data_IF_647938376829
#
_entry.id   IF_647938376829
#
_cell.length_a   1.000
_cell.length_b   1.000
_cell.length_c   1.000
_cell.angle_alpha   90.00
_cell.angle_beta   90.00
_cell.angle_gamma   90.00
#
_symmetry.space_group_name_H-M   'P 1'
#
loop_
_entity.id
_entity.type
_entity.pdbx_description
1 polymer ?
#
# COMPACT_ATOMS: atom_id res chain seq x y z
N UNK A 1 -8.11 2.96 21.31
CA UNK A 1 -8.28 1.48 20.17
C UNK A 1 -8.31 0.16 20.98
N UNK A 2 -7.40 0.40 21.87
CA UNK A 2 -7.14 -0.70 22.84
C UNK A 2 -8.49 -1.41 23.36
N UNK A 3 -9.00 -0.14 23.73
CA UNK A 3 -10.40 0.00 24.41
C UNK A 3 -11.80 -0.93 23.90
N UNK A 4 -11.86 -0.03 22.63
CA UNK A 4 -12.27 -0.08 21.16
C UNK A 4 -12.48 -1.57 21.05
N UNK A 5 -11.66 -2.44 20.30
CA UNK A 5 -11.63 -3.62 19.58
C UNK A 5 -12.17 -4.90 20.49
N UNK A 6 -12.31 -4.89 22.16
CA UNK A 6 -12.40 -5.97 22.27
C UNK A 6 -14.33 -5.82 22.54
N UNK A 7 -14.35 -4.71 22.53
CA UNK A 7 -16.44 -4.27 22.23
C UNK A 7 -16.76 -4.64 21.04
N UNK A 8 -15.92 -4.62 19.69
CA UNK A 8 -16.60 -5.03 18.53
C UNK A 8 -17.90 -6.22 18.28
N UNK A 9 -18.56 -6.37 17.73
CA UNK A 9 -19.19 -7.29 17.23
C UNK A 9 -19.58 -6.90 16.07
N UNK A 10 -19.57 -8.29 15.30
CA UNK A 10 -20.08 -9.09 14.21
C UNK A 10 -21.38 -8.97 14.35
N UNK A 11 -21.95 -8.46 12.81
CA UNK A 11 -23.76 -8.61 12.96
C UNK A 11 -24.27 -9.86 12.50
N UNK A 12 -23.85 -11.00 13.09
CA UNK A 12 -23.84 -12.46 12.99
C UNK A 12 -23.54 -12.86 12.08
N UNK A 13 -24.14 -14.16 11.31
CA UNK A 13 -23.14 -14.63 10.14
C UNK A 13 -24.06 -15.07 9.11
N UNK A 14 -23.62 -14.61 7.70
CA UNK A 14 -23.84 -14.75 6.55
C UNK A 14 -23.67 -16.06 6.06
N UNK A 15 -24.20 -17.40 6.16
CA UNK A 15 -24.11 -18.80 6.00
C UNK A 15 -24.25 -18.70 4.45
N UNK A 16 -23.20 -19.65 3.87
CA UNK A 16 -23.15 -20.02 2.79
C UNK A 16 -22.29 -18.70 1.93
N UNK A 17 -21.98 -17.58 2.37
CA UNK A 17 -21.01 -16.92 1.24
C UNK A 17 -19.50 -17.18 2.23
N UNK A 18 -18.61 -17.02 1.56
CA UNK A 18 -17.08 -16.84 1.58
C UNK A 18 -16.42 -16.23 0.45
N UNK A 19 -15.48 -15.34 0.85
CA UNK A 19 -15.12 -13.78 -0.17
C UNK A 19 -13.65 -14.57 -0.14
N UNK A 20 -13.29 -14.52 -1.03
CA UNK A 20 -11.95 -14.18 -1.44
C UNK A 20 -11.52 -12.99 -1.97
N UNK A 21 -10.63 -12.28 -0.65
CA UNK A 21 -9.86 -10.70 -1.78
C UNK A 21 -8.12 -11.26 -1.94
N UNK A 22 -8.07 -10.47 -3.04
CA UNK A 22 -6.73 -10.76 -3.46
C UNK A 22 -5.96 -9.13 -3.52
N UNK A 23 -4.93 -9.16 -2.58
CA UNK A 23 -4.17 -8.26 -2.53
C UNK A 23 -4.70 -7.37 -0.60
N UNK A 24 -3.55 -7.22 -0.01
CA UNK A 24 -4.04 -6.79 1.52
C UNK A 24 -3.66 -5.01 1.32
N UNK A 25 -3.50 -4.55 0.16
CA UNK A 25 -3.35 -3.31 0.12
C UNK A 25 -4.76 -2.50 1.17
N UNK A 26 -5.01 -1.22 1.04
CA UNK A 26 -5.76 -0.38 1.62
C UNK A 26 -7.46 -0.69 1.21
N UNK A 27 -7.55 -1.10 -0.08
CA UNK A 27 -8.63 -1.34 -0.78
C UNK A 27 -9.12 -2.25 0.05
N UNK A 28 -8.31 -3.84 0.09
CA UNK A 28 -8.36 -5.20 0.25
C UNK A 28 -8.86 -5.37 2.39
N UNK A 29 -8.16 -4.71 2.63
CA UNK A 29 -8.52 -4.24 4.14
C UNK A 29 -9.64 -3.51 4.18
N UNK A 30 -9.91 -2.48 3.73
CA UNK A 30 -11.28 -1.92 3.72
C UNK A 30 -12.21 -2.77 3.58
N UNK A 31 -12.13 -3.59 2.59
CA UNK A 31 -12.85 -4.86 1.72
C UNK A 31 -13.32 -5.78 3.18
N UNK A 32 -12.16 -6.42 3.29
CA UNK A 32 -11.89 -7.08 4.82
C UNK A 32 -12.77 -7.01 6.04
N UNK A 33 -12.60 -5.03 6.23
CA UNK A 33 -13.49 -4.71 7.65
C UNK A 33 -14.82 -4.99 7.47
N UNK A 34 -15.51 -4.50 6.28
CA UNK A 34 -16.64 -4.00 6.06
C UNK A 34 -17.21 -5.84 6.11
N UNK A 35 -17.25 -6.64 5.38
CA UNK A 35 -17.21 -8.13 4.99
C UNK A 35 -17.11 -8.55 5.86
N UNK A 36 -15.99 -9.08 6.90
CA UNK A 36 -16.02 -9.77 8.20
C UNK A 36 -17.24 -8.82 9.09
N UNK A 37 -17.37 -7.69 9.28
CA UNK A 37 -17.89 -7.18 10.48
C UNK A 37 -19.49 -7.14 10.20
N UNK A 38 -19.89 -7.59 8.59
CA UNK A 38 -21.40 -8.10 8.43
C UNK A 38 -21.23 -9.39 8.62
N UNK A 39 -20.12 -9.83 8.76
CA UNK A 39 -20.54 -11.61 9.43
C UNK A 39 -20.20 -12.40 8.40
N UNK A 40 -19.96 -11.99 7.34
CA UNK A 40 -19.36 -12.36 6.28
C UNK A 40 -17.84 -13.38 6.36
N UNK A 41 -17.58 -14.82 6.01
CA UNK A 41 -16.32 -15.37 5.98
C UNK A 41 -15.30 -14.37 5.06
N UNK A 42 -14.24 -13.95 5.36
CA UNK A 42 -13.01 -13.80 4.40
C UNK A 42 -12.07 -14.04 4.56
N UNK A 43 -11.33 -14.28 3.73
CA UNK A 43 -9.66 -14.50 3.81
C UNK A 43 -9.23 -13.65 2.72
N UNK A 44 -8.05 -13.04 3.03
CA UNK A 44 -7.24 -11.87 2.12
C UNK A 44 -6.16 -12.56 2.06
N UNK A 45 -5.78 -12.86 0.46
CA UNK A 45 -4.56 -12.99 0.39
C UNK A 45 -3.61 -12.05 -0.45
N UNK A 46 -2.58 -12.04 0.41
CA UNK A 46 -1.36 -10.88 -0.07
C UNK A 46 -0.12 -11.81 -0.36
N UNK A 47 0.29 -11.48 -1.43
CA UNK A 47 1.89 -11.91 -1.89
C UNK A 47 2.89 -11.60 -1.49
N UNK A 48 2.99 -10.44 -0.20
CA UNK A 48 3.92 -10.29 -0.06
C UNK A 48 3.94 -10.57 1.76
N UNK A 49 4.73 -10.73 2.96
CA UNK A 49 5.06 -10.90 3.60
C UNK A 49 3.86 -10.10 4.83
N UNK A 50 3.51 -9.17 4.31
CA UNK A 50 3.25 -7.95 5.37
C UNK A 50 2.39 -7.07 4.38
N UNK A 51 0.88 -6.84 4.91
CA UNK A 51 -0.02 -6.18 4.86
C UNK A 51 0.13 -4.83 5.02
N UNK A 52 -0.73 -3.59 3.67
CA UNK A 52 -0.88 -2.12 3.70
C UNK A 52 -0.20 -1.97 2.56
N UNK A 53 0.30 -2.97 1.54
CA UNK A 53 0.05 -2.46 0.53
C UNK A 53 1.08 -1.22 0.12
N UNK A 54 0.89 -0.07 -1.16
CA UNK A 54 1.56 1.04 -1.08
C UNK A 54 1.95 1.65 -0.19
N UNK A 55 0.44 1.55 0.66
CA UNK A 55 0.72 2.40 1.83
C UNK A 55 2.07 2.19 3.53
N UNK A 56 1.89 0.66 3.16
CA UNK A 56 3.13 0.15 3.66
C UNK A 56 4.62 0.32 3.04
N UNK A 57 4.89 -0.09 1.77
CA UNK A 57 5.84 -0.12 1.02
C UNK A 57 6.26 1.22 0.64
N UNK A 58 5.54 2.05 0.22
CA UNK A 58 6.11 3.42 -0.64
C UNK A 58 5.65 4.56 0.08
N UNK A 59 4.22 4.59 0.41
CA UNK A 59 4.21 5.74 1.50
C UNK A 59 5.14 5.91 2.46
N UNK A 60 6.05 7.27 2.63
CA UNK A 60 6.96 7.33 3.58
C UNK A 60 6.31 7.49 5.12
N UNK A 61 7.37 7.15 5.86
CA UNK A 61 6.97 6.83 7.44
C UNK A 61 6.69 8.69 8.12
N UNK A 62 7.24 9.22 7.31
CA UNK A 62 7.00 10.74 8.29
C UNK A 62 4.81 11.24 7.11
N UNK A 63 4.76 10.56 6.54
CA UNK A 63 3.27 10.70 6.14
C UNK A 63 2.65 9.90 7.07
N UNK A 64 2.77 8.55 7.36
CA UNK A 64 1.93 7.65 8.06
C UNK A 64 2.99 6.35 8.80
N UNK A 65 2.24 6.12 9.97
CA UNK A 65 4.02 4.94 10.53
C UNK A 65 3.07 3.99 10.55
N UNK A 66 3.99 3.07 10.27
CA UNK A 66 3.84 1.45 10.02
C UNK A 66 2.76 1.15 11.07
N UNK A 67 2.78 1.76 12.62
CA UNK A 67 1.91 1.32 13.62
C UNK A 67 0.12 1.64 13.18
N UNK A 68 0.34 2.80 12.76
CA UNK A 68 -1.11 3.16 11.72
C UNK A 68 -1.69 2.30 10.91
N UNK A 69 -1.00 1.65 10.09
CA UNK A 69 -1.25 0.28 9.28
C UNK A 69 -1.69 -0.90 10.18
N UNK A 70 -0.45 -1.10 11.14
CA UNK A 70 -1.00 -2.20 11.99
C UNK A 70 -2.12 -1.96 12.77
N UNK A 71 -2.56 -0.97 13.30
CA UNK A 71 -3.75 -0.75 13.72
C UNK A 71 -5.31 -1.66 13.25
N UNK A 72 -4.99 -0.71 12.10
CA UNK A 72 -5.86 -1.16 10.89
C UNK A 72 -6.30 -2.63 9.75
N UNK A 73 -4.46 -3.34 10.39
CA UNK A 73 -4.49 -4.47 10.82
C UNK A 73 -5.68 -5.80 11.39
N UNK A 74 -5.41 -5.24 12.80
CA UNK A 74 -5.54 -5.45 14.17
C UNK A 74 -7.17 -4.76 14.25
N UNK A 75 -7.71 -4.12 13.64
CA UNK A 75 -9.28 -3.58 13.38
C UNK A 75 -10.08 -5.06 12.37
N UNK A 76 -9.31 -5.41 11.13
CA UNK A 76 -9.70 -6.28 10.28
C UNK A 76 -9.64 -8.10 10.91
N UNK A 77 -8.51 -8.36 11.84
CA UNK A 77 -8.40 -9.59 12.65
C UNK A 77 -9.52 -9.30 14.05
N UNK A 78 -10.04 -8.36 14.33
CA UNK A 78 -10.83 -8.71 15.40
C UNK A 78 -12.18 -8.41 14.76
N UNK A 79 -12.37 -8.63 13.92
CA UNK A 79 -13.89 -8.98 13.19
C UNK A 79 -13.76 -9.84 12.26
N UNK A 80 -12.55 -11.03 12.15
CA UNK A 80 -13.03 -12.25 11.89
C UNK A 80 -11.97 -12.61 10.48
N UNK A 81 -11.47 -11.48 9.96
CA UNK A 81 -10.90 -11.77 8.77
C UNK A 81 -9.55 -12.83 8.78
N UNK A 82 -9.57 -13.19 7.87
CA UNK A 82 -8.30 -14.33 7.52
C UNK A 82 -7.19 -13.63 6.88
N UNK A 83 -6.48 -14.29 6.86
CA UNK A 83 -4.97 -13.54 6.20
C UNK A 83 -3.83 -14.76 5.98
N UNK A 84 -3.59 -15.03 4.51
CA UNK A 84 -2.79 -15.85 3.84
C UNK A 84 -1.59 -15.02 3.53
N UNK A 85 -0.54 -14.66 4.06
CA UNK A 85 0.77 -13.44 3.46
C UNK A 85 1.76 -14.68 2.62
N UNK A 86 2.64 -13.83 1.72
CA UNK A 86 3.51 -14.76 1.29
C UNK A 86 2.69 -15.46 -0.18
N UNK A 87 1.38 -15.58 -0.17
CA UNK A 87 0.01 -16.23 -1.37
C UNK A 87 0.12 -14.96 -2.25
N UNK A 88 0.58 -15.91 -3.74
CA UNK A 88 0.06 -15.16 -4.81
C UNK A 88 -1.17 -15.95 -5.41
N UNK A 89 -1.65 -14.99 -5.41
CA UNK A 89 -3.25 -15.77 -6.63
C UNK A 89 -2.74 -15.65 -7.58
N UNK A 90 -2.96 -16.23 -8.79
CA UNK A 90 -2.91 -16.20 -10.14
C UNK A 90 -4.04 -16.64 -11.31
N UNK A 91 -5.35 -17.56 -10.37
CA UNK A 91 -6.02 -17.87 -10.41
C UNK A 91 -7.71 -17.80 -9.88
N UNK A 92 -8.89 -16.90 -10.24
CA UNK A 92 -9.39 -16.64 -9.90
C UNK A 92 -10.76 -18.20 -10.25
N UNK A 93 -10.17 -18.77 -11.16
CA UNK A 93 -10.95 -19.77 -10.92
C UNK A 93 -10.35 -21.06 -9.95
N UNK A 94 -9.40 -21.20 -9.37
CA UNK A 94 -8.83 -22.26 -8.48
C UNK A 94 -9.72 -21.47 -7.46
N UNK A 95 -9.62 -20.25 -6.57
CA UNK A 95 -10.15 -20.00 -5.30
C UNK A 95 -11.63 -19.97 -5.62
N UNK A 96 -12.62 -19.99 -6.92
CA UNK A 96 -14.12 -20.73 -6.54
C UNK A 96 -13.61 -22.29 -6.47
N UNK A 97 -13.11 -23.50 -7.05
CA UNK A 97 -12.92 -24.15 -6.71
C UNK A 97 -12.40 -24.49 -5.41
N UNK A 98 -11.90 -23.79 -4.73
CA UNK A 98 -11.73 -24.07 -3.11
C UNK A 98 -12.38 -23.39 -2.23
N UNK A 99 -13.80 -23.23 -3.09
CA UNK A 99 -15.07 -22.91 -2.26
C UNK A 99 -15.69 -21.84 -1.77
N UNK A 100 -14.38 -21.16 -2.52
CA UNK A 100 -14.91 -19.14 -1.99
C UNK A 100 -16.32 -18.91 -3.10
N UNK A 101 -17.04 -18.26 -2.33
CA UNK A 101 -17.95 -18.12 -3.33
C UNK A 101 -17.78 -16.51 -4.61
N UNK A 102 -17.53 -15.82 -4.03
CA UNK A 102 -16.82 -13.93 -4.20
C UNK A 102 -15.76 -13.53 -4.54
N UNK A 103 -15.03 -13.25 -5.17
CA UNK A 103 -13.77 -12.54 -4.90
C UNK A 103 -13.80 -11.17 -4.97
N UNK A 104 -12.71 -10.92 -4.41
CA UNK A 104 -12.69 -8.98 -4.81
C UNK A 104 -11.19 -9.21 -4.91
N UNK A 105 -10.75 -8.14 -6.07
CA UNK A 105 -9.38 -8.02 -6.77
C UNK A 105 -9.23 -6.57 -6.22
N UNK A 106 -7.84 -6.87 -5.52
CA UNK A 106 -7.73 -5.07 -4.91
C UNK A 106 -6.15 -5.10 -5.09
N UNK A 107 -5.80 -5.59 -6.18
CA UNK A 107 -3.89 -5.79 -6.54
C UNK A 107 -3.35 -4.37 -6.50
N UNK A 108 -4.11 -3.50 -6.39
CA UNK A 108 -3.50 -2.29 -6.91
C UNK A 108 -3.28 -1.65 -7.98
N UNK A 109 -2.07 -0.60 -8.33
CA UNK A 109 -1.47 -0.45 -9.54
C UNK A 109 -0.02 -0.30 -9.24
N UNK A 110 0.68 -0.86 -9.66
CA UNK A 110 1.99 -1.16 -9.24
C UNK A 110 3.14 -0.49 -10.09
N UNK A 111 2.55 -0.79 -11.82
CA UNK A 111 3.17 -0.18 -13.44
C UNK A 111 3.48 1.01 -12.92
N UNK A 112 4.41 1.56 -12.74
CA UNK A 112 4.52 3.34 -13.05
C UNK A 112 4.42 3.28 -14.65
N UNK A 113 3.89 4.83 -15.11
CA UNK A 113 3.19 5.77 -16.17
C UNK A 113 5.12 5.82 -16.72
N UNK A 114 5.31 5.79 -17.96
CA UNK A 114 6.35 5.89 -18.84
C UNK A 114 6.27 7.51 -18.90
N UNK A 115 8.02 7.63 -18.52
CA UNK A 115 8.19 9.64 -18.60
C UNK A 115 8.57 9.93 -19.61
N UNK A 116 7.79 11.17 -19.56
CA UNK A 116 7.82 11.95 -21.12
C UNK A 116 8.95 12.34 -21.25
N UNK A 117 10.39 11.78 -20.41
CA UNK A 117 11.31 12.39 -20.59
C UNK A 117 11.79 11.89 -22.73
N UNK A 118 11.97 12.73 -23.28
CA UNK A 118 13.00 12.33 -24.54
C UNK A 118 14.32 11.57 -24.68
N UNK A 119 15.13 12.55 -23.53
CA UNK A 119 16.31 12.03 -22.94
C UNK A 119 16.91 11.79 -22.09
N UNK A 120 17.84 10.46 -21.38
CA UNK A 120 18.33 10.37 -20.40
C UNK A 120 17.36 9.30 -19.53
N UNK A 121 18.08 9.11 -18.32
CA UNK A 121 17.42 7.79 -17.26
C UNK A 121 16.67 8.80 -16.20
N UNK A 122 15.67 8.68 -16.06
CA UNK A 122 15.34 8.57 -14.46
C UNK A 122 14.69 7.37 -13.87
N UNK A 123 14.81 7.55 -12.42
CA UNK A 123 14.49 6.64 -11.39
C UNK A 123 13.26 6.92 -11.40
N UNK A 124 12.02 5.71 -11.05
CA UNK A 124 10.89 5.97 -11.24
C UNK A 124 10.27 6.29 -9.51
N UNK A 125 9.64 7.34 -9.30
CA UNK A 125 9.13 7.74 -8.12
C UNK A 125 8.98 6.08 -7.30
N UNK A 126 8.26 5.27 -7.57
CA UNK A 126 7.55 4.07 -6.47
C UNK A 126 9.24 3.38 -5.89
N UNK A 127 9.52 2.66 -7.29
CA UNK A 127 10.99 2.73 -6.91
C UNK A 127 11.60 3.32 -5.85
N UNK A 128 12.12 4.58 -6.10
CA UNK A 128 12.55 5.47 -5.37
C UNK A 128 12.16 5.48 -4.06
N UNK A 129 11.01 5.74 -3.70
CA UNK A 129 10.69 5.50 -2.40
C UNK A 129 10.26 4.06 -1.17
N UNK A 130 10.43 3.35 -2.40
CA UNK A 130 10.04 1.83 -1.92
C UNK A 130 11.85 1.85 -1.12
N UNK A 131 13.38 2.12 -2.14
CA UNK A 131 14.12 1.90 -2.04
C UNK A 131 14.68 2.96 -0.90
N UNK A 132 14.12 4.05 -0.64
CA UNK A 132 14.19 4.76 0.06
C UNK A 132 13.96 4.80 1.87
N UNK A 133 12.33 4.20 1.80
CA UNK A 133 12.13 3.62 3.12
C UNK A 133 12.87 2.33 3.81
N UNK A 134 13.20 1.18 2.84
CA UNK A 134 14.10 0.50 3.16
C UNK A 134 15.64 0.75 3.53
N UNK A 135 16.27 1.19 2.71
CA UNK A 135 17.99 1.64 2.47
C UNK A 135 18.00 3.04 2.96
N UNK A 136 17.24 3.72 3.03
CA UNK A 136 17.59 5.49 2.73
C UNK A 136 18.82 5.86 3.60
N UNK A 137 19.28 5.45 4.91
CA UNK A 137 20.32 5.82 5.52
C UNK A 137 21.36 5.40 4.96
N UNK A 138 21.86 4.53 3.60
CA UNK A 138 22.66 3.63 3.15
C UNK A 138 22.89 4.01 1.71
N UNK A 139 21.28 4.74 1.15
CA UNK A 139 21.95 5.27 -0.24
C UNK A 139 22.55 6.14 -0.47
N UNK A 140 23.16 6.30 -1.81
CA UNK A 140 24.04 7.20 -2.26
C UNK A 140 23.50 7.47 -3.84
N UNK A 141 22.82 8.72 -3.85
CA UNK A 141 22.25 9.45 -4.99
C UNK A 141 22.88 10.74 -5.23
N UNK A 142 23.99 10.92 -4.70
CA UNK A 142 24.27 12.29 -5.30
C UNK A 142 24.14 13.24 -4.14
N UNK A 143 24.82 14.63 -4.74
CA UNK A 143 24.41 15.52 -3.63
C UNK A 143 23.20 16.69 -4.86
N UNK A 144 23.17 16.42 -5.42
CA UNK A 144 22.20 17.17 -6.68
C UNK A 144 21.25 16.59 -7.01
N UNK A 145 19.74 16.50 -6.92
CA UNK A 145 18.52 15.76 -7.22
C UNK A 145 17.59 16.49 -7.85
N UNK A 146 17.33 16.19 -8.56
CA UNK A 146 15.90 16.77 -9.29
C UNK A 146 14.82 15.75 -9.10
N UNK A 147 13.81 16.43 -9.12
CA UNK A 147 12.24 15.76 -8.90
C UNK A 147 11.41 16.21 -10.16
N UNK A 148 10.95 15.34 -11.09
CA UNK A 148 10.45 15.88 -12.05
C UNK A 148 8.69 15.62 -11.75
N UNK A 149 7.92 16.87 -11.16
CA UNK A 149 6.22 16.50 -11.02
C UNK A 149 6.21 17.28 -10.02
N UNK A 150 4.96 17.58 -9.59
CA UNK A 150 3.85 18.69 -8.79
C UNK A 150 3.18 18.24 -7.81
N UNK A 151 2.86 16.85 -8.06
CA UNK A 151 1.79 16.05 -7.20
C UNK A 151 2.71 15.52 -5.86
N UNK A 152 1.50 14.62 -4.84
CA UNK A 152 1.55 14.29 -3.61
C UNK A 152 2.72 13.27 -3.81
N UNK A 153 2.79 12.06 -4.38
CA UNK A 153 4.41 11.68 -5.00
C UNK A 153 5.63 12.25 -5.07
N UNK A 154 5.58 13.46 -6.01
CA UNK A 154 6.80 14.34 -6.19
C UNK A 154 7.23 14.85 -4.78
N UNK A 155 6.21 15.84 -3.97
CA UNK A 155 6.55 16.16 -2.69
C UNK A 155 6.92 15.21 -1.81
N UNK A 156 6.66 13.80 -1.75
CA UNK A 156 7.28 12.68 -1.36
C UNK A 156 8.38 12.22 -1.59
N UNK A 157 8.85 12.10 -2.84
CA UNK A 157 10.13 11.76 -3.51
C UNK A 157 10.88 12.39 -2.86
N UNK A 158 10.52 14.17 -3.07
CA UNK A 158 11.70 15.18 -2.62
C UNK A 158 11.89 15.72 -1.12
N UNK A 159 11.03 15.54 -0.37
CA UNK A 159 11.18 14.76 1.18
C UNK A 159 11.94 13.55 1.64
N UNK A 160 11.53 12.31 0.94
CA UNK A 160 12.91 11.45 1.32
C UNK A 160 14.30 12.10 0.71
N UNK A 161 14.15 12.21 -0.41
CA UNK A 161 15.56 12.25 -1.04
C UNK A 161 16.43 13.31 -0.05
N UNK A 162 15.98 14.40 0.86
CA UNK A 162 16.37 15.21 1.31
C UNK A 162 16.39 14.84 2.82
N UNK A 163 16.25 13.87 3.01
CA UNK A 163 16.71 13.06 4.72
C UNK A 163 17.94 11.91 4.22
N UNK A 164 18.21 11.33 2.47
CA UNK A 164 19.51 10.56 2.42
C UNK A 164 20.84 11.54 2.58
N UNK A 165 21.43 10.97 3.10
CA UNK A 165 22.74 11.59 3.84
C UNK A 165 23.72 11.44 2.33
N UNK A 166 24.20 12.88 2.34
CA UNK A 166 25.20 13.15 1.29
C UNK A 166 24.39 14.29 0.05
N UNK A 167 22.77 14.35 0.44
CA UNK A 167 22.36 15.26 -0.62
C UNK A 167 22.18 16.83 0.16
N UNK A 168 22.87 17.59 -0.60
CA UNK A 168 23.09 18.93 -0.21
C UNK A 168 21.81 19.36 -1.07
N UNK A 169 20.90 19.40 -1.99
CA UNK A 169 20.30 20.26 -3.16
C UNK A 169 18.74 19.51 -3.58
N UNK A 170 17.76 19.72 -3.19
CA UNK A 170 16.57 18.61 -4.21
C UNK A 170 16.22 19.72 -5.03
N UNK A 171 15.67 19.64 -6.09
CA UNK A 171 15.12 20.99 -6.76
C UNK A 171 13.70 20.17 -7.87
N UNK A 172 12.59 20.66 -7.47
CA UNK A 172 11.15 20.19 -7.74
C UNK A 172 11.09 21.02 -9.15
N UNK A 173 11.01 19.63 -10.36
CA UNK A 173 10.68 20.55 -11.55
C UNK A 173 8.67 20.56 -12.01
N UNK A 174 8.59 21.62 -12.06
CA UNK A 174 7.05 21.33 -12.52
C UNK A 174 6.18 21.77 -13.65
N UNK A 175 5.78 21.28 -14.89
CA UNK A 175 5.56 22.40 -15.75
C UNK A 175 4.32 23.67 -15.54
N UNK A 176 3.83 23.52 -14.78
CA UNK A 176 2.96 24.17 -14.34
C UNK A 176 3.43 25.72 -13.72
N UNK A 177 2.04 26.34 -12.95
CA UNK A 177 2.45 27.32 -11.48
C UNK A 177 2.12 26.37 -10.81
N UNK A 178 2.88 26.82 -9.48
CA UNK A 178 3.14 26.35 -8.27
C UNK A 178 1.31 26.62 -7.43
N UNK A 179 0.48 27.46 -8.03
CA UNK A 179 -1.21 26.85 -8.01
C UNK A 179 -1.53 25.70 -8.39
N UNK A 180 -0.60 24.90 -8.66
CA UNK A 180 -1.22 23.87 -8.65
C UNK A 180 -0.06 22.08 -8.43
N UNK A 181 0.30 22.69 -7.51
CA UNK A 181 1.17 21.72 -6.60
C UNK A 181 0.45 21.09 -5.58
#
# INVERSE_FOLDING_TARGET
YNEILPALKVRGSVEGKKVAIIGGGPAGLAAATFLSRAGVAVTVFERKEQLGGVVRNVIPEFRISADSIDKDVELCKAYGAEFKLGAEVTSVKALKAEGYTDVIVSIGAWKPGRSPLAYGEVTDALEFLMEAKKNGATMNIGKDVVVLGGGNTAMDVARAAKRIPGVEHVRLIYRRTKRYM
#
